data_IF_527663310595
#
_entry.id   IF_527663310595
#
_cell.length_a   1.000
_cell.length_b   1.000
_cell.length_c   1.000
_cell.angle_alpha   90.00
_cell.angle_beta   90.00
_cell.angle_gamma   90.00
#
_symmetry.space_group_name_H-M   'P 1'
#
loop_
_entity.id
_entity.type
_entity.pdbx_description
1 polymer ?
#
# COMPACT_ATOMS: atom_id res chain seq x y z
N UNK A 1 -22.91 20.36 9.26
CA UNK A 1 -22.52 19.00 9.98
C UNK A 1 -23.70 17.99 10.27
N UNK A 2 -23.75 16.69 10.05
CA UNK A 2 -24.89 15.96 10.57
C UNK A 2 -24.85 16.15 11.67
N UNK A 3 -25.90 17.03 12.81
CA UNK A 3 -26.55 16.86 14.00
C UNK A 3 -26.88 15.73 14.54
N UNK A 4 -26.03 15.31 15.10
CA UNK A 4 -26.41 14.18 16.09
C UNK A 4 -27.98 13.58 16.14
N UNK A 5 -28.87 14.70 16.20
CA UNK A 5 -30.13 14.83 16.06
C UNK A 5 -30.66 13.38 14.85
N UNK A 6 -29.92 13.92 13.96
CA UNK A 6 -29.75 12.81 12.82
C UNK A 6 -29.57 11.00 13.14
N UNK A 7 -29.30 10.60 14.17
CA UNK A 7 -28.99 9.56 14.76
C UNK A 7 -30.42 9.18 15.23
N UNK A 8 -30.98 9.67 16.26
CA UNK A 8 -32.38 9.92 17.16
C UNK A 8 -33.58 9.32 16.33
N UNK A 9 -33.44 10.10 14.79
CA UNK A 9 -34.74 10.13 14.23
C UNK A 9 -34.46 9.14 12.35
N UNK A 10 -33.34 8.93 12.42
CA UNK A 10 -32.81 7.89 11.32
C UNK A 10 -32.73 6.46 11.22
N UNK A 11 -33.17 5.75 11.54
CA UNK A 11 -33.18 4.34 11.58
C UNK A 11 -31.67 3.95 10.27
N UNK A 12 -31.80 4.18 8.78
CA UNK A 12 -31.14 3.95 8.27
C UNK A 12 -29.80 4.21 8.36
N UNK A 13 -29.31 5.58 9.29
CA UNK A 13 -27.81 6.06 9.84
C UNK A 13 -27.56 5.43 10.59
N UNK A 14 -28.56 4.69 11.40
CA UNK A 14 -28.53 3.68 12.77
C UNK A 14 -27.51 2.72 12.36
N UNK A 15 -28.33 1.98 11.26
CA UNK A 15 -28.37 0.61 10.66
C UNK A 15 -26.22 0.76 9.98
N UNK A 16 -26.04 2.13 9.22
CA UNK A 16 -24.80 2.16 8.91
C UNK A 16 -23.55 1.86 9.52
N UNK A 17 -23.91 2.85 10.85
CA UNK A 17 -23.12 2.95 11.71
C UNK A 17 -22.86 1.27 12.79
N UNK A 18 -23.18 0.72 12.73
CA UNK A 18 -23.59 -0.39 14.01
C UNK A 18 -22.38 -1.12 13.33
N UNK A 19 -21.44 -1.37 12.76
CA UNK A 19 -20.16 -1.82 12.76
C UNK A 19 -19.09 -1.67 14.03
N UNK A 20 -19.26 -0.17 14.20
CA UNK A 20 -18.15 0.42 14.58
C UNK A 20 -18.60 0.32 16.19
N UNK A 21 -18.74 -0.83 16.56
CA UNK A 21 -18.62 -0.95 18.18
C UNK A 21 -17.44 -0.52 19.17
N UNK A 22 -16.38 -0.20 18.56
CA UNK A 22 -14.91 0.22 18.85
C UNK A 22 -14.79 1.36 19.78
N UNK A 23 -16.05 2.10 19.26
CA UNK A 23 -16.10 3.92 19.68
C UNK A 23 -16.52 3.57 21.00
N UNK A 24 -17.02 2.30 21.61
CA UNK A 24 -17.77 2.51 22.97
C UNK A 24 -16.32 2.77 23.66
N UNK A 25 -15.60 1.85 23.34
CA UNK A 25 -14.40 1.79 24.75
C UNK A 25 -13.43 2.87 24.42
N UNK A 26 -13.53 3.62 23.50
CA UNK A 26 -12.86 5.40 23.26
C UNK A 26 -13.25 5.90 24.23
N UNK A 27 -14.83 5.82 24.28
CA UNK A 27 -15.08 6.82 25.24
C UNK A 27 -15.37 6.44 26.73
N UNK A 28 -15.77 5.23 27.15
CA UNK A 28 -15.61 4.88 28.28
C UNK A 28 -15.32 3.27 28.04
N UNK A 29 -14.55 2.93 28.88
CA UNK A 29 -14.60 1.28 28.55
C UNK A 29 -15.48 0.69 29.13
N UNK A 30 -16.44 -0.26 28.43
CA UNK A 30 -17.84 -1.17 28.62
C UNK A 30 -17.35 -2.30 29.23
N UNK A 31 -17.81 -2.64 30.55
CA UNK A 31 -17.84 -4.04 30.89
C UNK A 31 -18.37 -4.97 30.60
N UNK A 32 -17.90 -5.87 30.31
CA UNK A 32 -18.93 -6.97 29.87
C UNK A 32 -18.71 -7.99 30.99
N UNK A 33 -20.01 -8.61 30.67
CA UNK A 33 -19.95 -10.31 31.53
C UNK A 33 -18.99 -10.86 31.20
N UNK A 34 -18.20 -11.79 32.46
CA UNK A 34 -16.67 -12.90 32.02
C UNK A 34 -17.00 -13.42 30.81
N UNK A 35 -18.56 -13.99 30.04
CA UNK A 35 -18.32 -14.22 28.79
C UNK A 35 -17.88 -13.36 27.84
N UNK A 36 -17.47 -12.21 28.24
CA UNK A 36 -16.74 -11.13 26.82
C UNK A 36 -17.66 -11.07 26.07
N UNK A 37 -18.91 -11.15 26.12
CA UNK A 37 -20.40 -11.09 24.71
C UNK A 37 -20.94 -10.29 25.26
N UNK A 38 -21.72 -10.38 26.89
CA UNK A 38 -22.80 -9.72 27.14
C UNK A 38 -22.81 -8.31 27.95
N UNK A 39 -23.80 -7.83 28.56
CA UNK A 39 -24.16 -6.67 28.92
C UNK A 39 -25.23 -6.86 29.85
N UNK A 40 -25.38 -6.33 31.01
CA UNK A 40 -26.79 -6.58 31.35
C UNK A 40 -27.27 -5.31 31.49
N UNK A 41 -28.55 -4.96 31.86
CA UNK A 41 -29.41 -3.86 31.89
C UNK A 41 -28.64 -2.77 32.95
N UNK A 42 -28.22 -3.78 33.96
CA UNK A 42 -28.00 -2.76 35.63
C UNK A 42 -26.64 -1.92 34.31
N UNK A 43 -25.46 -2.49 34.03
CA UNK A 43 -24.31 -2.51 33.65
C UNK A 43 -24.08 -1.76 32.18
N UNK A 44 -25.42 -1.14 31.65
CA UNK A 44 -25.43 -0.78 30.29
C UNK A 44 -26.18 0.58 31.32
N UNK A 45 -26.49 0.40 32.13
CA UNK A 45 -27.76 1.92 33.06
C UNK A 45 -26.09 2.93 33.16
N UNK A 46 -25.19 1.88 34.04
CA UNK A 46 -24.11 2.44 34.88
C UNK A 46 -22.92 2.98 34.18
N UNK A 47 -23.07 2.45 32.54
CA UNK A 47 -22.53 2.72 31.32
C UNK A 47 -22.83 4.55 30.65
N UNK A 48 -24.25 4.31 30.40
CA UNK A 48 -24.44 5.94 30.28
C UNK A 48 -24.72 6.68 31.27
N UNK A 49 -24.84 6.10 32.60
CA UNK A 49 -24.93 7.45 33.76
C UNK A 49 -26.22 7.80 33.41
N UNK A 50 -27.33 6.54 33.24
CA UNK A 50 -28.61 6.77 33.47
C UNK A 50 -29.16 5.69 34.53
N UNK A 51 -30.48 6.38 34.84
CA UNK A 51 -31.52 4.94 35.46
C UNK A 51 -31.31 3.77 34.74
N UNK A 52 -31.47 2.66 35.54
CA UNK A 52 -31.81 1.45 34.74
C UNK A 52 -33.16 1.36 34.36
N UNK A 53 -34.38 2.32 34.62
CA UNK A 53 -35.65 2.22 34.52
C UNK A 53 -36.05 3.25 32.71
N UNK A 54 -34.55 3.77 32.77
CA UNK A 54 -34.13 4.61 31.20
C UNK A 54 -34.25 3.74 30.00
N UNK A 55 -33.40 3.14 30.48
CA UNK A 55 -32.52 1.84 29.70
C UNK A 55 -33.80 0.83 29.13
N UNK A 56 -34.24 0.46 30.02
CA UNK A 56 -35.73 -0.52 30.26
C UNK A 56 -36.74 0.14 29.54
N UNK A 57 -37.12 1.59 29.90
CA UNK A 57 -38.19 2.19 28.93
C UNK A 57 -37.55 2.56 27.19
N UNK A 58 -36.96 2.64 27.09
CA UNK A 58 -36.11 2.58 25.72
C UNK A 58 -35.83 1.44 25.12
N UNK A 59 -35.08 0.41 25.71
CA UNK A 59 -35.57 -0.79 24.91
C UNK A 59 -36.65 -1.76 24.98
N UNK A 60 -37.75 -1.17 25.94
CA UNK A 60 -39.32 -1.52 25.55
C UNK A 60 -39.52 -0.57 24.12
N UNK A 61 -39.36 0.45 24.18
CA UNK A 61 -40.30 1.17 22.44
C UNK A 61 -39.25 0.77 21.51
N UNK A 62 -38.32 0.52 21.92
CA UNK A 62 -37.02 0.08 19.95
C UNK A 62 -36.49 -1.46 20.54
N UNK A 63 -37.48 -2.50 20.71
CA UNK A 63 -37.65 -3.83 20.60
C UNK A 63 -37.42 -4.58 19.75
N UNK A 64 -37.94 -4.35 18.85
CA UNK A 64 -37.86 -4.95 17.03
C UNK A 64 -35.84 -4.68 16.75
N UNK A 65 -35.91 -3.34 16.37
CA UNK A 65 -34.00 -2.85 16.09
C UNK A 65 -33.33 -3.11 17.36
N UNK A 66 -33.67 -3.74 18.53
CA UNK A 66 -33.16 -3.80 18.96
C UNK A 66 -32.67 -5.06 19.20
N UNK A 67 -33.22 -6.22 18.87
CA UNK A 67 -33.25 -7.74 19.11
C UNK A 67 -32.86 -7.89 18.30
N UNK A 68 -33.17 -7.52 16.52
CA UNK A 68 -32.03 -7.55 15.12
C UNK A 68 -30.57 -7.42 15.88
N UNK A 69 -30.43 -6.28 16.18
CA UNK A 69 -29.01 -6.39 16.88
C UNK A 69 -28.46 -7.15 18.02
N UNK A 70 -28.87 -7.73 18.51
CA UNK A 70 -28.71 -9.23 19.42
C UNK A 70 -29.04 -9.15 20.79
N UNK A 71 -30.32 -8.46 20.92
CA UNK A 71 -30.75 -8.09 22.24
C UNK A 71 -31.58 -9.51 22.52
N UNK A 72 -31.03 -10.03 23.71
CA UNK A 72 -31.79 -11.41 24.39
C UNK A 72 -32.33 -11.28 25.57
N UNK A 73 -33.95 -11.45 25.48
CA UNK A 73 -34.44 -11.73 26.95
C UNK A 73 -34.72 -13.12 27.40
N UNK A 74 -33.96 -13.34 28.39
CA UNK A 74 -34.33 -14.73 28.90
C UNK A 74 -35.30 -14.59 29.99
N UNK A 75 -35.70 -15.73 29.78
CA UNK A 75 -36.92 -16.42 30.65
C UNK A 75 -37.08 -17.99 31.62
N UNK A 76 -37.39 -18.27 32.85
CA UNK A 76 -37.87 -19.05 33.33
C UNK A 76 -36.41 -20.27 32.62
N UNK A 77 -36.67 -21.68 31.97
CA UNK A 77 -35.69 -22.72 31.82
C UNK A 77 -34.18 -21.95 31.08
N UNK A 78 -34.28 -20.89 30.51
CA UNK A 78 -32.76 -20.38 29.61
C UNK A 78 -32.28 -19.17 30.89
N UNK A 79 -32.80 -18.77 31.92
CA UNK A 79 -32.61 -17.99 32.58
C UNK A 79 -31.77 -18.79 33.93
N UNK A 80 -32.26 -19.86 34.34
CA UNK A 80 -31.76 -20.53 35.24
C UNK A 80 -30.30 -21.66 34.54
N UNK A 81 -30.37 -22.36 33.06
CA UNK A 81 -29.06 -22.55 32.38
C UNK A 81 -27.80 -21.30 32.44
N UNK A 82 -28.65 -20.11 31.97
CA UNK A 82 -27.59 -19.22 32.04
C UNK A 82 -27.19 -18.64 33.34
N UNK A 83 -28.05 -18.52 34.15
CA UNK A 83 -27.54 -18.60 35.62
C UNK A 83 -26.19 -19.78 35.67
N UNK A 84 -26.69 -20.94 35.81
CA UNK A 84 -25.60 -21.92 36.09
C UNK A 84 -24.40 -21.84 35.27
N UNK A 85 -24.08 -21.33 34.15
CA UNK A 85 -22.72 -21.51 32.93
C UNK A 85 -22.27 -20.09 33.65
N UNK A 86 -23.26 -19.41 33.80
CA UNK A 86 -22.49 -17.99 34.51
C UNK A 86 -21.66 -18.17 35.80
N UNK A 87 -22.35 -18.66 36.72
CA UNK A 87 -21.57 -18.87 38.20
C UNK A 87 -20.41 -19.97 38.36
N UNK A 88 -20.17 -20.49 37.26
CA UNK A 88 -19.54 -21.81 36.86
C UNK A 88 -18.39 -20.99 36.89
N UNK A 89 -18.04 -19.40 35.54
CA UNK A 89 -17.30 -18.79 34.97
C UNK A 89 -17.16 -17.45 36.42
N UNK A 90 -17.60 -17.49 36.89
CA UNK A 90 -17.80 -16.28 38.34
C UNK A 90 -16.93 -17.27 39.41
N UNK A 91 -16.75 -19.01 40.19
CA UNK A 91 -15.94 -19.22 40.80
C UNK A 91 -15.05 -19.25 40.82
N UNK A 92 -14.00 -19.13 39.39
CA UNK A 92 -12.92 -18.83 39.46
C UNK A 92 -12.24 -17.23 39.78
N UNK A 93 -12.92 -16.14 39.13
CA UNK A 93 -13.02 -14.58 39.48
C UNK A 93 -13.04 -14.35 40.97
N UNK A 94 -13.33 -14.75 41.86
CA UNK A 94 -13.68 -14.11 43.33
C UNK A 94 -14.67 -13.22 43.42
N UNK A 95 -15.60 -12.62 42.41
CA UNK A 95 -16.39 -11.51 42.42
C UNK A 95 -17.79 -11.52 42.82
N UNK A 96 -18.30 -10.53 43.79
CA UNK A 96 -19.58 -10.83 44.21
C UNK A 96 -20.88 -11.11 43.30
N UNK A 97 -21.67 -12.08 44.42
CA UNK A 97 -22.78 -13.18 43.79
C UNK A 97 -23.37 -12.34 42.37
N UNK A 98 -23.94 -12.88 42.01
CA UNK A 98 -25.21 -13.08 40.66
C UNK A 98 -26.03 -12.60 41.31
N UNK A 99 -27.47 -12.02 41.04
CA UNK A 99 -28.29 -11.45 41.46
C UNK A 99 -29.29 -12.34 41.17
N UNK A 100 -29.69 -13.41 41.99
CA UNK A 100 -30.59 -15.21 41.86
C UNK A 100 -32.22 -15.17 41.59
N UNK A 101 -32.55 -13.75 41.91
CA UNK A 101 -33.80 -13.50 42.04
C UNK A 101 -34.66 -12.57 40.70
N UNK A 102 -34.40 -12.26 39.90
CA UNK A 102 -34.55 -12.12 38.54
C UNK A 102 -36.10 -13.10 38.00
N UNK A 103 -36.94 -12.71 37.47
CA UNK A 103 -37.59 -13.39 36.62
C UNK A 103 -37.70 -13.35 35.02
N UNK A 104 -36.47 -12.53 34.85
CA UNK A 104 -36.38 -12.52 33.51
C UNK A 104 -35.26 -11.49 33.67
N UNK A 105 -34.39 -11.22 32.19
CA UNK A 105 -32.81 -11.05 32.04
C UNK A 105 -32.64 -10.59 30.91
N UNK A 106 -32.50 -9.62 30.90
CA UNK A 106 -31.87 -8.65 29.19
C UNK A 106 -30.42 -8.81 29.30
N UNK A 107 -30.17 -9.57 27.76
CA UNK A 107 -28.25 -9.45 27.30
C UNK A 107 -28.09 -9.00 26.16
N UNK A 108 -27.61 -7.44 26.52
CA UNK A 108 -26.86 -6.55 25.58
C UNK A 108 -25.42 -7.32 24.86
N UNK A 109 -25.78 -6.95 23.50
CA UNK A 109 -24.34 -7.39 22.58
C UNK A 109 -23.53 -5.80 23.17
N UNK A 110 -22.09 -5.93 22.70
CA UNK A 110 -21.49 -4.77 22.22
C UNK A 110 -22.33 -3.76 20.98
N UNK A 111 -22.67 -4.60 19.90
CA UNK A 111 -23.75 -4.11 19.16
C UNK A 111 -25.36 -3.62 19.38
N UNK A 112 -25.88 -3.98 20.47
CA UNK A 112 -27.05 -3.51 20.92
C UNK A 112 -26.71 -2.57 21.83
N UNK A 113 -25.42 -2.09 22.45
CA UNK A 113 -24.82 -0.99 23.71
C UNK A 113 -25.24 -0.11 22.48
N UNK A 114 -24.14 -0.14 21.47
CA UNK A 114 -24.12 1.26 20.14
C UNK A 114 -25.31 1.30 19.95
N UNK A 115 -26.21 0.48 19.65
CA UNK A 115 -27.46 1.38 19.11
C UNK A 115 -28.62 1.76 20.61
N UNK A 116 -28.29 1.31 21.79
CA UNK A 116 -28.64 2.25 22.92
C UNK A 116 -28.11 3.64 23.20
N UNK A 117 -26.79 3.85 22.60
CA UNK A 117 -26.24 5.09 22.72
C UNK A 117 -26.69 6.00 21.14
N UNK A 118 -27.02 5.18 20.39
CA UNK A 118 -28.10 6.28 19.20
C UNK A 118 -29.08 6.75 19.54
N UNK A 119 -29.92 5.69 20.33
CA UNK A 119 -31.61 6.19 20.98
C UNK A 119 -31.03 7.28 22.07
N UNK A 120 -30.49 6.73 22.90
CA UNK A 120 -30.51 7.58 24.53
C UNK A 120 -30.10 9.18 24.10
N UNK A 121 -31.47 10.16 24.06
CA UNK A 121 -31.26 11.39 24.19
C UNK A 121 -30.52 12.01 25.93
N UNK A 122 -31.06 11.07 26.72
CA UNK A 122 -30.87 11.95 27.94
C UNK A 122 -29.52 11.47 28.72
N UNK A 123 -27.95 11.13 27.66
CA UNK A 123 -26.90 10.43 28.79
C UNK A 123 -25.84 11.74 27.51
N UNK A 124 -24.90 12.15 28.75
CA UNK A 124 -23.73 13.04 27.49
C UNK A 124 -22.89 12.16 27.35
N UNK A 125 -22.55 10.71 27.59
CA UNK A 125 -21.77 9.40 27.37
C UNK A 125 -22.10 9.17 26.03
N UNK A 126 -23.71 8.83 26.36
CA UNK A 126 -24.45 8.72 24.55
C UNK A 126 -24.27 9.32 23.59
N UNK A 127 -24.34 11.27 24.01
CA UNK A 127 -23.97 12.39 23.10
C UNK A 127 -22.60 12.23 22.71
N UNK A 128 -21.74 12.05 23.38
CA UNK A 128 -20.31 11.72 23.14
C UNK A 128 -19.96 10.61 22.00
N UNK A 129 -20.43 9.35 22.21
CA UNK A 129 -20.35 8.46 21.67
C UNK A 129 -21.38 8.79 20.22
N UNK A 130 -22.31 9.50 20.15
CA UNK A 130 -22.93 9.86 18.65
C UNK A 130 -21.57 11.06 18.30
N UNK A 131 -21.42 11.89 18.71
CA UNK A 131 -20.41 12.74 18.49
C UNK A 131 -19.22 12.03 17.42
N UNK A 132 -18.63 10.75 18.66
CA UNK A 132 -17.68 10.28 18.06
C UNK A 132 -17.96 9.49 16.50
N UNK A 133 -19.06 8.98 16.67
CA UNK A 133 -19.41 8.26 15.21
C UNK A 133 -19.38 9.51 14.06
N UNK A 134 -20.43 10.47 14.15
CA UNK A 134 -20.21 11.31 13.25
C UNK A 134 -18.79 12.25 12.76
N UNK A 135 -17.69 12.49 14.07
CA UNK A 135 -16.72 13.23 13.85
C UNK A 135 -15.49 12.51 12.88
N UNK A 136 -16.04 11.21 13.60
CA UNK A 136 -14.82 10.22 13.17
C UNK A 136 -15.14 9.94 11.34
N UNK A 137 -16.09 9.88 10.90
CA UNK A 137 -16.16 10.18 9.78
C UNK A 137 -16.11 11.41 9.03
N UNK A 138 -16.46 12.17 9.31
CA UNK A 138 -15.68 13.74 8.95
C UNK A 138 -14.35 14.16 8.98
N UNK A 139 -13.75 12.99 9.97
CA UNK A 139 -11.80 13.35 9.50
C UNK A 139 -11.72 11.94 8.56
N UNK A 140 -12.25 11.36 8.38
CA UNK A 140 -12.31 10.27 7.20
C UNK A 140 -12.72 11.42 5.35
N UNK A 141 -14.01 11.64 5.80
CA UNK A 141 -14.40 12.87 4.52
C UNK A 141 -13.12 13.78 3.73
N UNK A 142 -12.44 14.29 5.15
CA UNK A 142 -11.51 15.28 4.78
C UNK A 142 -10.30 14.60 4.46
N UNK A 143 -10.20 13.43 4.71
CA UNK A 143 -8.61 12.74 4.06
C UNK A 143 -9.30 12.62 2.68
N UNK A 144 -10.23 11.68 2.47
CA UNK A 144 -10.93 11.52 1.26
C UNK A 144 -10.56 12.93 0.32
N UNK A 145 -11.00 13.91 0.61
CA UNK A 145 -10.94 15.55 -0.53
C UNK A 145 -9.64 15.99 0.04
N UNK A 146 -8.68 15.96 0.41
CA UNK A 146 -7.50 15.91 0.47
C UNK A 146 -6.95 14.92 -0.50
N UNK A 147 -7.11 13.69 -0.25
CA UNK A 147 -6.60 12.64 -1.89
C UNK A 147 -6.96 13.08 -3.07
N UNK A 148 -8.37 13.25 -3.38
CA UNK A 148 -9.07 13.50 -4.59
C UNK A 148 -7.95 14.54 -4.82
N UNK A 149 -7.90 15.78 -3.84
CA UNK A 149 -7.29 17.12 -4.76
C UNK A 149 -6.02 17.11 -5.14
N UNK A 150 -5.16 16.14 -4.46
CA UNK A 150 -3.87 15.06 -5.15
C UNK A 150 -3.74 14.64 -6.08
N UNK A 151 -4.91 14.10 -6.48
CA UNK A 151 -5.21 13.13 -7.74
C UNK A 151 -5.36 14.20 -8.56
N UNK A 152 -6.64 15.02 -8.32
CA UNK A 152 -6.64 15.77 -9.52
C UNK A 152 -5.34 16.41 -10.01
N UNK A 153 -4.32 16.97 -9.15
CA UNK A 153 -3.48 17.65 -9.37
C UNK A 153 -2.56 17.01 -10.22
N UNK A 154 -2.45 15.25 -10.07
CA UNK A 154 -1.40 14.93 -10.92
C UNK A 154 -2.34 14.84 -11.99
N UNK A 155 -3.27 14.41 -12.46
CA UNK A 155 -3.90 14.30 -13.32
C UNK A 155 -4.16 15.37 -14.37
N UNK A 156 -3.52 16.51 -13.73
CA UNK A 156 -3.60 17.78 -14.46
C UNK A 156 -2.70 18.22 -15.04
N UNK A 157 -1.30 17.43 -14.34
CA UNK A 157 0.29 17.57 -14.51
C UNK A 157 0.71 16.54 -15.60
N UNK A 158 -0.07 15.24 -15.97
CA UNK A 158 0.14 14.05 -16.92
C UNK A 158 0.49 14.74 -18.33
N UNK A 159 -0.83 15.34 -18.74
CA UNK A 159 -0.51 15.65 -20.17
C UNK A 159 0.19 16.93 -20.69
N UNK A 160 0.91 17.51 -19.46
CA UNK A 160 2.43 18.30 -19.92
C UNK A 160 3.63 17.31 -20.12
N UNK A 161 3.71 16.15 -19.12
CA UNK A 161 4.56 15.12 -19.31
C UNK A 161 4.69 14.44 -20.28
N UNK A 162 3.34 13.98 -20.79
CA UNK A 162 2.42 13.10 -21.86
C UNK A 162 3.25 14.01 -23.46
N UNK A 163 3.03 15.13 -23.16
CA UNK A 163 3.49 16.61 -24.38
C UNK A 163 4.97 16.16 -24.41
N UNK A 164 5.70 16.70 -23.47
CA UNK A 164 7.23 16.48 -23.24
C UNK A 164 7.91 15.36 -23.63
N UNK A 165 7.48 14.05 -23.71
CA UNK A 165 7.60 12.68 -23.81
C UNK A 165 7.60 12.49 -25.09
N UNK A 166 6.29 13.09 -25.80
CA UNK A 166 6.09 12.98 -27.21
C UNK A 166 7.09 13.74 -27.83
N UNK A 167 7.13 14.60 -27.44
CA UNK A 167 8.46 15.33 -28.51
C UNK A 167 10.01 15.12 -28.58
N UNK A 168 10.12 14.36 -27.40
CA UNK A 168 11.60 13.09 -27.34
C UNK A 168 11.45 11.92 -28.45
N UNK A 169 10.54 11.56 -28.71
CA UNK A 169 10.44 10.76 -29.94
C UNK A 169 11.62 11.15 -31.24
N UNK A 170 10.87 12.05 -31.83
CA UNK A 170 11.55 12.60 -33.48
C UNK A 170 12.94 13.29 -32.97
N UNK A 171 13.56 13.55 -31.84
CA UNK A 171 14.86 13.54 -31.82
C UNK A 171 15.86 12.25 -31.59
N UNK A 172 15.28 11.47 -30.73
CA UNK A 172 15.67 9.72 -31.00
C UNK A 172 15.90 9.40 -32.56
N UNK A 173 14.84 9.46 -32.65
CA UNK A 173 14.74 9.02 -34.56
C UNK A 173 15.85 9.60 -35.10
N UNK A 174 15.68 10.77 -35.18
CA UNK A 174 17.29 11.55 -35.93
C UNK A 174 18.51 11.27 -35.44
N UNK A 175 19.07 10.83 -34.17
CA UNK A 175 19.96 10.79 -33.26
C UNK A 175 20.57 9.04 -34.44
N UNK A 176 19.51 8.28 -34.09
CA UNK A 176 19.60 6.73 -34.61
C UNK A 176 19.72 6.83 -35.93
N UNK A 177 19.19 8.17 -37.04
CA UNK A 177 19.82 7.69 -38.53
C UNK A 177 20.94 8.25 -38.63
N UNK A 178 21.45 9.27 -37.26
CA UNK A 178 23.24 10.12 -37.41
C UNK A 178 24.20 9.10 -36.62
N UNK A 179 23.28 8.39 -35.95
CA UNK A 179 24.62 7.06 -35.90
C UNK A 179 24.60 6.14 -37.22
N UNK A 180 23.43 5.75 -37.65
CA UNK A 180 23.39 4.87 -38.49
C UNK A 180 24.28 5.22 -39.79
N UNK A 181 24.37 6.62 -40.04
CA UNK A 181 25.04 6.91 -41.30
C UNK A 181 26.31 7.09 -40.60
N UNK A 182 27.05 7.76 -39.07
CA UNK A 182 28.01 7.65 -38.87
C UNK A 182 28.92 6.00 -38.68
N UNK A 183 28.50 4.72 -38.72
CA UNK A 183 28.79 3.49 -38.17
C UNK A 183 29.36 3.21 -39.79
N UNK A 184 28.01 3.82 -40.72
CA UNK A 184 28.07 3.28 -42.04
C UNK A 184 30.01 3.91 -42.68
N UNK A 185 30.11 5.22 -42.22
CA UNK A 185 31.49 5.78 -42.13
C UNK A 185 32.24 5.24 -41.65
N UNK A 186 32.37 5.01 -40.81
CA UNK A 186 33.51 4.10 -40.06
C UNK A 186 33.58 3.39 -40.60
N UNK A 187 32.80 2.06 -41.10
CA UNK A 187 33.14 0.99 -41.45
C UNK A 187 33.58 1.27 -43.25
N UNK A 188 33.45 2.40 -43.81
CA UNK A 188 34.40 2.73 -45.28
C UNK A 188 35.43 2.72 -44.84
N UNK A 189 35.94 3.59 -43.67
CA UNK A 189 37.37 4.03 -43.62
C UNK A 189 38.14 3.38 -42.88
N UNK A 190 37.40 1.86 -41.79
CA UNK A 190 38.12 0.95 -41.70
C UNK A 190 38.66 0.08 -43.00
N UNK A 191 37.86 0.02 -43.76
CA UNK A 191 38.21 -0.76 -45.41
C UNK A 191 39.00 0.04 -46.10
N UNK A 192 39.12 1.14 -46.27
CA UNK A 192 40.27 1.84 -46.69
C UNK A 192 41.50 1.51 -46.04
N UNK A 193 41.36 1.72 -44.84
CA UNK A 193 42.95 1.72 -43.61
C UNK A 193 43.47 0.31 -43.81
N UNK A 194 42.39 -0.60 -44.07
CA UNK A 194 42.83 -1.85 -44.39
C UNK A 194 43.30 -2.31 -45.72
N UNK A 195 42.58 -2.05 -46.78
CA UNK A 195 43.26 -1.86 -47.90
C UNK A 195 44.58 -1.17 -48.04
N UNK A 196 45.10 0.05 -47.42
CA UNK A 196 46.21 0.64 -46.92
C UNK A 196 47.07 -0.50 -46.48
N UNK A 197 46.93 -0.88 -45.55
CA UNK A 197 47.37 -1.49 -44.36
C UNK A 197 48.35 -2.85 -45.69
N UNK A 198 47.66 -3.16 -46.31
CA UNK A 198 47.72 -4.50 -47.27
C UNK A 198 48.90 -3.98 -48.32
N UNK A 199 48.93 -2.60 -48.95
CA UNK A 199 49.86 -2.62 -50.00
C UNK A 199 50.83 -2.19 -48.81
N UNK A 200 50.89 -1.56 -48.30
CA UNK A 200 52.40 -0.87 -47.47
C UNK A 200 52.60 -2.54 -47.08
N UNK A 201 52.04 -3.41 -46.79
CA UNK A 201 53.15 -4.30 -46.44
C UNK A 201 53.47 -5.08 -47.67
N UNK A 202 52.81 -4.81 -48.81
CA UNK A 202 53.78 -5.30 -50.54
C UNK A 202 54.73 -4.47 -50.54
N UNK A 203 54.19 -3.22 -50.38
CA UNK A 203 55.49 -2.04 -50.77
C UNK A 203 56.87 -2.24 -49.57
N UNK A 204 56.66 -2.78 -48.20
CA UNK A 204 57.42 -3.43 -47.64
C UNK A 204 58.27 -4.22 -48.03
N UNK A 205 57.42 -5.13 -48.53
CA UNK A 205 57.86 -6.70 -49.25
C UNK A 205 58.51 -6.50 -50.37
N UNK A 206 59.02 -5.19 -51.12
CA UNK A 206 59.56 -4.72 -52.19
C UNK A 206 60.81 -4.47 -52.00
N UNK A 207 60.65 -3.45 -50.91
CA UNK A 207 62.11 -2.88 -50.31
C UNK A 207 62.22 -3.71 -49.97
N UNK A 208 62.61 -4.67 -49.14
CA UNK A 208 63.36 -5.77 -48.75
C UNK A 208 64.43 -6.77 -49.97
N UNK A 209 62.91 -7.24 -51.43
CA UNK A 209 63.26 -7.45 -52.33
C UNK A 209 64.93 -6.58 -53.40
N UNK A 210 64.47 -5.70 -53.42
CA UNK A 210 65.48 -4.70 -53.97
C UNK A 210 66.39 -4.65 -53.05
N UNK A 211 66.64 -3.90 -51.59
CA UNK A 211 67.55 -4.39 -50.87
C UNK A 211 68.73 -5.31 -51.40
N UNK A 212 67.99 -6.68 -50.79
CA UNK A 212 68.39 -7.79 -51.25
C UNK A 212 69.31 -8.29 -52.28
N UNK A 213 68.55 -7.37 -53.87
CA UNK A 213 68.97 -7.96 -54.95
C UNK A 213 70.16 -6.52 -54.85
N UNK A 214 70.24 -5.80 -54.23
CA UNK A 214 71.68 -4.40 -54.40
C UNK A 214 72.38 -5.15 -53.63
N UNK A 215 72.37 -5.86 -52.35
CA UNK A 215 73.35 -6.70 -51.83
C UNK A 215 73.96 -7.54 -52.56
N UNK A 216 73.24 -8.22 -53.33
CA UNK A 216 73.75 -9.64 -53.97
C UNK A 216 74.60 -9.07 -55.40
N UNK A 217 74.23 -7.80 -55.98
CA UNK A 217 74.86 -7.62 -56.69
C UNK A 217 76.05 -6.70 -56.82
N UNK A 218 76.61 -6.18 -55.88
CA UNK A 218 77.24 -5.53 -55.10
C UNK A 218 78.34 -6.69 -54.63
N UNK A 219 77.97 -7.81 -54.00
CA UNK A 219 78.75 -9.25 -53.75
C UNK A 219 79.33 -9.76 -55.02
N UNK A 220 78.73 -9.48 -55.83
CA UNK A 220 79.02 -10.39 -56.88
C UNK A 220 79.99 -9.38 -57.75
N UNK A 221 80.11 -7.79 -57.67
CA UNK A 221 80.78 -6.91 -58.66
C UNK A 221 82.54 -7.35 -57.65
N UNK A 222 82.24 -6.99 -55.96
CA UNK A 222 83.41 -7.38 -55.39
C UNK A 222 84.35 -8.92 -54.85
N UNK A 223 83.51 -10.14 -55.93
CA UNK A 223 83.84 -11.28 -56.12
C UNK A 223 84.70 -10.94 -57.55
N UNK A 224 84.20 -10.39 -58.74
CA UNK A 224 84.47 -10.12 -59.53
C UNK A 224 86.23 -9.38 -59.72
N UNK A 225 86.61 -8.07 -58.68
CA UNK A 225 87.42 -7.61 -58.30
C UNK A 225 88.32 -8.23 -57.56
N UNK A 226 88.16 -9.16 -56.37
CA UNK A 226 88.81 -10.45 -56.44
C UNK A 226 89.47 -11.24 -57.18
N UNK A 227 88.91 -11.50 -57.85
CA UNK A 227 89.31 -12.81 -59.42
C UNK A 227 90.17 -11.72 -60.08
N UNK A 228 89.76 -10.30 -60.30
CA UNK A 228 90.95 -9.35 -61.53
C UNK A 228 92.15 -9.33 -60.85
N UNK A 229 91.94 -9.03 -59.14
CA UNK A 229 92.73 -8.89 -58.29
C UNK A 229 94.37 -9.97 -58.64
N UNK A 230 93.47 -11.39 -58.56
CA UNK A 230 94.17 -12.41 -58.35
C UNK A 230 94.93 -12.77 -59.61
N UNK A 231 94.14 -12.61 -61.09
CA UNK A 231 95.41 -12.60 -62.09
C UNK A 231 96.04 -11.26 -62.16
N UNK A 232 96.26 -10.75 -62.01
CA UNK A 232 97.04 -9.59 -61.63
C UNK A 232 98.42 -10.10 -60.91
N UNK A 233 98.07 -11.11 -59.62
CA UNK A 233 99.06 -11.16 -58.63
C UNK A 233 100.03 -12.23 -59.20
N UNK A 234 99.78 -13.01 -60.39
CA UNK A 234 100.27 -13.86 -60.82
C UNK A 234 101.54 -14.37 -62.43
N UNK A 235 101.81 -12.86 -62.36
CA UNK A 235 102.98 -12.88 -63.30
C UNK A 235 104.52 -12.43 -62.48
#
# INVERSE_FOLDING_TARGET
MPTEVALLESRALRVEQMGRVDILDKVKSLVMLPDGIHVRTEDVARYFEVSTASVRRLTDRHQEELSENGLRVLRGPELRSFHGDMKSLWKEEGVESYPQAATQLRLYTRRTVLDVAMLLRDSDIARCVRTYLLDAEGSLRAQYDTLDARVTRIESCLPDVGSALQELGPVLCRMSERLDSLDRKVEVTQQLVGAMSVRLSDLSQDVVRMDARFDARMEAFAHQLKDLRRRGGRR
#
